data_IF_405045603189
#
_entry.id   IF_405045603189
#
_cell.length_a   1.000
_cell.length_b   1.000
_cell.length_c   1.000
_cell.angle_alpha   90.00
_cell.angle_beta   90.00
_cell.angle_gamma   90.00
#
_symmetry.space_group_name_H-M   'P 1'
#
loop_
_entity.id
_entity.type
_entity.pdbx_description
1 polymer ?
#
# COMPACT_ATOMS: atom_id res chain seq x y z
N UNK A 1 -2.28 0.22 -11.34
CA UNK A 1 -2.62 1.02 -10.52
C UNK A 1 -1.65 1.11 -8.89
N UNK A 2 -0.65 1.85 -8.89
CA UNK A 2 0.32 1.46 -7.63
C UNK A 2 0.14 1.51 -6.27
N UNK A 3 -0.50 -0.17 -5.86
CA UNK A 3 -0.54 -0.36 -4.33
C UNK A 3 0.49 -0.65 -3.52
N UNK A 4 0.28 0.86 -2.54
CA UNK A 4 1.26 0.76 -1.77
C UNK A 4 1.09 0.04 -0.74
N UNK A 5 1.46 -0.90 0.13
CA UNK A 5 0.43 -1.89 1.33
C UNK A 5 0.67 -0.80 2.85
N UNK A 6 -0.99 -0.78 2.80
CA UNK A 6 -0.53 -0.19 4.29
C UNK A 6 -1.92 -1.32 5.44
N UNK A 7 -1.68 -1.15 6.34
CA UNK A 7 -1.88 -2.39 7.77
C UNK A 7 -1.91 -1.26 8.49
N UNK A 8 -2.98 -1.07 9.80
CA UNK A 8 -2.85 -0.96 10.44
C UNK A 8 -2.78 -1.69 12.09
N UNK A 9 -1.53 -1.55 12.69
CA UNK A 9 -1.15 -2.56 13.94
C UNK A 9 -0.09 -3.13 13.78
N UNK A 10 0.50 -3.70 12.21
CA UNK A 10 1.44 -4.28 12.04
C UNK A 10 1.60 -3.81 10.73
N UNK A 11 3.53 -4.25 10.48
CA UNK A 11 3.83 -3.81 9.19
C UNK A 11 3.02 -4.47 7.89
N UNK A 12 3.11 -3.23 7.19
CA UNK A 12 2.15 -3.41 5.74
C UNK A 12 2.08 -4.57 4.98
N UNK A 13 1.88 -5.81 4.54
CA UNK A 13 2.00 -6.59 3.67
C UNK A 13 1.77 -6.25 2.27
N UNK A 14 2.34 -8.08 0.86
CA UNK A 14 1.66 -8.07 -0.17
C UNK A 14 0.24 -7.85 -0.43
N UNK A 15 -0.63 -8.30 0.41
CA UNK A 15 -2.56 -8.42 0.19
C UNK A 15 -3.06 -7.11 1.66
N UNK A 16 -2.16 -6.19 1.45
CA UNK A 16 -2.87 -5.55 2.26
C UNK A 16 -4.12 -4.33 2.26
N UNK A 17 -5.21 -3.86 3.09
CA UNK A 17 -6.30 -3.56 2.44
C UNK A 17 -6.47 -1.95 2.11
N UNK A 18 -5.22 -1.36 1.60
CA UNK A 18 -5.28 -0.15 1.10
C UNK A 18 -4.40 -0.04 0.34
N UNK A 19 -4.83 1.17 -0.49
CA UNK A 19 -3.68 1.60 -2.04
C UNK A 19 -3.91 2.85 -2.41
N UNK A 20 -3.03 3.04 -2.96
CA UNK A 20 -3.23 4.72 -3.55
C UNK A 20 -3.26 4.45 -5.22
N UNK A 21 -3.41 5.60 -6.20
CA UNK A 21 -3.86 5.73 -7.28
C UNK A 21 -2.16 5.65 -8.15
N UNK A 22 -1.54 6.49 -7.17
CA UNK A 22 0.39 6.62 -7.70
C UNK A 22 1.07 6.13 -7.14
N UNK A 23 1.89 5.73 -8.60
CA UNK A 23 3.39 5.11 -8.17
C UNK A 23 4.11 5.56 -7.24
N UNK A 24 4.57 5.00 -6.81
CA UNK A 24 5.75 5.55 -5.73
C UNK A 24 5.63 7.06 -4.86
N UNK A 25 4.13 7.06 -4.13
CA UNK A 25 3.91 8.44 -3.47
C UNK A 25 4.59 8.31 -2.32
N UNK A 26 4.58 9.98 -1.97
CA UNK A 26 5.34 10.31 -0.61
C UNK A 26 4.67 9.93 0.51
N UNK A 27 5.35 9.85 1.59
CA UNK A 27 4.84 9.76 2.78
C UNK A 27 4.09 10.38 3.38
N UNK A 28 4.27 11.94 2.99
CA UNK A 28 3.70 12.80 3.09
C UNK A 28 2.50 12.89 2.81
N UNK A 29 2.37 12.70 1.82
CA UNK A 29 0.83 12.30 0.70
C UNK A 29 0.20 11.56 1.30
N UNK A 30 0.60 10.20 1.65
CA UNK A 30 -0.38 8.89 1.74
C UNK A 30 -0.42 9.01 3.50
N UNK A 31 0.10 10.02 4.74
CA UNK A 31 -0.19 10.06 5.44
C UNK A 31 -0.01 8.98 6.31
N UNK A 32 1.05 7.82 6.03
CA UNK A 32 1.38 6.36 6.36
C UNK A 32 2.67 7.06 7.32
N UNK A 33 2.52 6.48 8.82
CA UNK A 33 3.93 6.30 9.46
C UNK A 33 4.95 5.51 9.46
N UNK A 34 5.98 5.58 9.97
CA UNK A 34 6.98 4.73 9.67
C UNK A 34 7.03 3.89 10.40
N UNK A 35 6.38 3.47 11.38
CA UNK A 35 6.15 2.57 12.22
C UNK A 35 5.34 1.41 11.95
N UNK A 36 4.04 1.78 10.73
CA UNK A 36 2.86 1.22 9.86
C UNK A 36 3.63 0.59 8.81
N UNK A 37 4.76 1.35 8.18
CA UNK A 37 4.95 0.40 6.92
C UNK A 37 6.62 1.64 6.62
N UNK A 38 7.82 0.80 6.28
CA UNK A 38 8.81 1.06 6.10
C UNK A 38 8.58 1.58 4.01
N UNK A 39 7.60 1.40 3.49
CA UNK A 39 7.42 1.78 2.23
C UNK A 39 8.40 1.29 1.07
N UNK A 40 9.07 -0.55 1.45
CA UNK A 40 10.04 -0.64 0.86
C UNK A 40 9.91 -1.11 -0.98
N UNK A 41 8.48 -2.00 -0.64
CA UNK A 41 7.98 -2.78 -1.53
C UNK A 41 6.31 -1.97 -2.11
N UNK A 42 6.19 -1.99 -3.47
CA UNK A 42 4.88 -1.66 -4.01
C UNK A 42 4.39 -2.31 -5.10
N UNK A 43 2.92 -3.25 -4.85
CA UNK A 43 2.71 -3.84 -5.84
C UNK A 43 1.80 -2.95 -6.56
N UNK A 44 1.89 -3.65 -7.95
CA UNK A 44 0.99 -3.18 -9.25
C UNK A 44 -0.32 -4.21 -8.97
N UNK A 45 -1.48 -3.42 -8.95
CA UNK A 45 -2.71 -4.24 -8.89
C UNK A 45 -3.48 -4.32 -10.56
N UNK A 46 -3.92 -5.24 -10.90
CA UNK A 46 -5.02 -5.18 -12.15
C UNK A 46 -5.90 -5.70 -11.23
N UNK A 47 -7.10 -4.37 -11.64
CA UNK A 47 -8.66 -4.93 -10.52
C UNK A 47 -9.77 -5.31 -11.94
N UNK A 48 -10.06 -6.53 -12.02
CA UNK A 48 -11.07 -6.94 -12.98
C UNK A 48 -12.22 -5.85 -13.31
N UNK A 49 -12.58 -5.64 -14.05
CA UNK A 49 -13.41 -4.73 -14.93
C UNK A 49 -15.08 -4.96 -13.70
N UNK A 50 -15.53 -4.31 -12.86
CA UNK A 50 -16.77 -4.28 -12.62
C UNK A 50 -16.54 -4.94 -10.87
N UNK A 51 -15.33 -4.93 -10.79
CA UNK A 51 -14.89 -4.69 -9.01
C UNK A 51 -15.60 -3.51 -8.54
N UNK A 52 -16.02 -3.48 -7.48
CA UNK A 52 -16.19 -2.48 -6.46
C UNK A 52 -15.32 -2.31 -5.30
N UNK A 53 -14.54 -1.01 -6.02
CA UNK A 53 -13.66 -0.59 -4.71
C UNK A 53 -14.09 1.04 -4.00
N UNK A 54 -13.77 1.12 -2.89
CA UNK A 54 -14.18 2.48 -2.48
C UNK A 54 -13.04 3.59 -2.50
N UNK A 55 -12.76 4.22 -3.31
CA UNK A 55 -11.97 5.47 -3.76
C UNK A 55 -11.87 6.74 -2.68
N UNK A 56 -10.99 6.97 -1.92
CA UNK A 56 -11.44 8.57 -1.32
C UNK A 56 -10.34 9.42 -1.34
N UNK A 57 -10.18 10.06 0.09
CA UNK A 57 -8.93 11.29 -0.11
C UNK A 57 -8.48 11.09 1.23
N UNK A 58 -6.81 10.64 1.24
CA UNK A 58 -5.95 10.51 2.68
C UNK A 58 -6.27 12.28 3.05
N UNK A 59 -6.93 11.83 4.94
CA UNK A 59 -6.66 13.51 5.17
C UNK A 59 -5.27 13.41 6.36
N UNK A 60 -5.35 14.94 6.40
CA UNK A 60 -4.16 15.21 7.10
C UNK A 60 -3.93 14.44 8.35
N UNK A 61 -2.61 14.16 8.86
CA UNK A 61 -1.91 13.56 10.35
C UNK A 61 -1.65 15.05 10.76
N UNK A 62 -2.28 14.94 12.25
CA UNK A 62 -1.74 16.81 12.98
C UNK A 62 -2.11 15.45 14.47
N UNK A 63 -1.13 16.45 15.36
CA UNK A 63 -1.05 16.37 16.75
C UNK A 63 -2.10 16.60 17.60
N UNK A 64 -2.12 15.67 18.32
CA UNK A 64 -3.42 15.52 19.44
C UNK A 64 -4.06 17.43 19.44
N UNK A 65 -2.86 18.41 19.77
CA UNK A 65 -3.39 19.52 19.88
C UNK A 65 -3.38 20.35 18.29
N UNK A 66 -3.45 19.85 17.47
CA UNK A 66 -3.47 20.16 15.86
C UNK A 66 -2.84 21.24 15.76
N UNK A 67 -1.39 21.84 16.19
CA UNK A 67 -0.38 22.84 16.28
C UNK A 67 0.71 22.22 15.44
N UNK A 68 0.56 20.45 15.40
CA UNK A 68 1.76 20.55 14.16
C UNK A 68 1.36 19.51 12.98
N UNK A 69 1.88 19.89 11.76
CA UNK A 69 1.08 18.70 11.04
C UNK A 69 1.95 18.00 10.65
N UNK A 70 1.93 16.37 10.95
CA UNK A 70 3.10 15.20 10.68
C UNK A 70 3.37 15.16 8.85
N UNK A 71 1.41 14.76 8.48
CA UNK A 71 1.67 14.64 6.92
C UNK A 71 0.53 15.32 6.26
N UNK A 72 0.76 15.69 4.79
CA UNK A 72 -0.07 16.51 4.65
C UNK A 72 -1.72 16.00 4.11
N UNK A 73 -0.97 14.48 3.83
CA UNK A 73 -2.47 14.05 3.01
C UNK A 73 -3.12 14.04 1.54
N UNK A 74 -3.93 14.23 1.11
CA UNK A 74 -4.27 14.26 -0.23
C UNK A 74 -4.28 13.75 -1.37
N UNK A 75 -3.50 12.26 -1.01
CA UNK A 75 -3.15 11.35 -1.96
C UNK A 75 -4.52 10.79 -1.92
N UNK A 76 -4.84 10.38 -3.14
CA UNK A 76 -5.99 9.10 -3.13
C UNK A 76 -5.62 8.05 -2.53
N UNK A 77 -6.92 7.38 -1.86
CA UNK A 77 -6.53 6.43 -0.85
C UNK A 77 -7.89 5.33 -1.16
N UNK A 78 -7.44 4.63 -1.84
CA UNK A 78 -8.59 3.14 -2.56
C UNK A 78 -8.20 1.93 -1.31
N UNK A 79 -9.46 1.90 -0.60
CA UNK A 79 -9.54 0.50 0.05
C UNK A 79 -9.87 -0.60 -0.44
N UNK A 80 -9.36 -1.77 -0.84
CA UNK A 80 -9.56 -3.12 -1.32
C UNK A 80 -10.55 -3.72 -0.48
N UNK A 81 -11.46 -4.84 -0.90
CA UNK A 81 -11.98 -5.82 -0.24
C UNK A 81 -11.12 -6.09 0.99
N UNK A 82 -11.53 -6.68 1.77
CA UNK A 82 -11.06 -8.08 2.53
C UNK A 82 -10.62 -9.25 2.39
N UNK A 83 -9.15 -9.53 2.18
CA UNK A 83 -8.82 -11.18 0.95
C UNK A 83 -8.66 -10.76 0.17
N UNK A 84 -8.75 -9.53 -0.65
CA UNK A 84 -8.50 -9.91 -2.14
C UNK A 84 -7.73 -10.79 -3.22
N UNK A 85 -8.29 -11.00 -3.65
CA UNK A 85 -7.43 -12.31 -4.56
C UNK A 85 -6.03 -11.45 -4.94
N UNK A 86 -4.94 -12.35 -4.37
CA UNK A 86 -3.60 -12.28 -4.73
C UNK A 86 -3.99 -12.48 -6.32
N UNK A 87 -4.28 -12.73 -7.19
CA UNK A 87 -4.37 -12.86 -8.53
C UNK A 87 -4.70 -11.36 -9.01
N UNK A 88 -4.88 -10.56 -8.61
CA UNK A 88 -4.71 -9.26 -8.59
C UNK A 88 -3.50 -8.72 -8.73
N UNK A 89 -2.37 -8.91 -7.67
CA UNK A 89 -0.94 -8.72 -7.93
C UNK A 89 -0.31 -9.00 -9.14
N UNK A 90 -0.08 -7.98 -9.88
CA UNK A 90 0.62 -8.34 -11.32
C UNK A 90 2.11 -8.27 -11.07
N UNK A 91 2.57 -7.28 -10.28
CA UNK A 91 3.82 -7.50 -9.56
C UNK A 91 4.24 -6.78 -8.74
N UNK A 92 5.61 -7.18 -8.10
CA UNK A 92 5.95 -6.34 -6.97
C UNK A 92 7.21 -5.31 -7.13
N UNK A 93 7.83 -4.31 -7.04
CA UNK A 93 8.84 -3.60 -7.09
C UNK A 93 9.49 -3.22 -5.68
N UNK A 94 10.66 -3.77 -5.56
CA UNK A 94 11.24 -3.52 -4.57
C UNK A 94 12.03 -2.20 -5.00
N UNK A 95 11.29 -0.83 -4.07
CA UNK A 95 12.17 0.50 -3.81
C UNK A 95 13.54 0.72 -3.75
N UNK A 96 14.46 -0.12 -2.68
CA UNK A 96 15.60 -0.41 -2.56
C UNK A 96 16.04 -0.60 -3.76
N UNK A 97 16.22 -1.95 -4.58
CA UNK A 97 16.90 -2.25 -5.28
C UNK A 97 16.37 -1.54 -6.86
N UNK A 98 15.29 -0.97 -6.78
CA UNK A 98 14.67 -1.12 -8.72
C UNK A 98 14.12 -2.42 -9.13
N UNK A 99 14.13 -3.71 -8.63
CA UNK A 99 13.99 -4.99 -9.25
C UNK A 99 12.74 -4.92 -9.22
N UNK A 100 12.26 -5.31 -9.68
CA UNK A 100 10.44 -5.61 -10.22
C UNK A 100 9.98 -7.56 -10.30
N UNK A 101 9.55 -7.87 -9.07
CA UNK A 101 9.56 -9.45 -9.16
C UNK A 101 8.04 -9.78 -9.67
N UNK A 102 8.05 -11.07 -10.19
CA UNK A 102 6.75 -11.60 -10.53
C UNK A 102 5.51 -11.94 -8.85
N UNK A 103 4.34 -11.83 -8.73
CA UNK A 103 3.84 -12.08 -7.54
C UNK A 103 5.01 -13.81 -7.15
N UNK A 104 5.09 -14.62 -7.67
CA UNK A 104 5.55 -16.17 -7.48
C UNK A 104 6.57 -16.10 -7.30
N UNK A 105 8.01 -15.14 -7.33
CA UNK A 105 9.33 -14.77 -7.24
C UNK A 105 9.00 -14.21 -6.05
N UNK A 106 8.72 -12.93 -5.49
CA UNK A 106 8.36 -12.18 -4.39
C UNK A 106 7.78 -13.00 -3.14
N UNK A 107 6.86 -14.01 -3.65
CA UNK A 107 6.83 -14.97 -2.31
C UNK A 107 7.65 -15.84 -2.19
N UNK A 108 8.28 -16.59 -2.78
CA UNK A 108 9.48 -16.96 -2.99
C UNK A 108 10.74 -16.62 -2.07
N UNK A 109 11.17 -15.13 -2.61
CA UNK A 109 12.43 -14.01 -2.14
C UNK A 109 11.71 -13.16 -0.60
N UNK A 110 10.24 -13.30 -0.53
CA UNK A 110 10.17 -12.69 0.78
C UNK A 110 8.89 -13.32 0.87
N UNK A 111 8.95 -14.12 2.00
CA UNK A 111 7.48 -14.97 2.22
C UNK A 111 6.86 -14.12 3.41
N UNK A 112 7.92 -13.49 4.84
CA UNK A 112 7.65 -13.05 5.26
C UNK A 112 6.71 -11.51 5.14
N UNK A 113 6.55 -11.09 3.77
CA UNK A 113 5.87 -9.72 2.89
C UNK A 113 4.60 -10.26 2.76
N UNK A 114 4.18 -11.59 2.55
CA UNK A 114 2.23 -12.04 2.73
C UNK A 114 1.81 -12.31 4.25
N UNK A 115 0.33 -12.30 3.72
CA UNK A 115 -0.11 -12.57 5.34
C UNK A 115 -0.84 -14.25 4.79
N UNK A 116 -0.05 -14.98 5.48
CA UNK A 116 -0.45 -16.37 5.96
C UNK A 116 -2.12 -16.39 5.43
N UNK A 117 -2.41 -17.04 4.49
CA UNK A 117 -4.06 -17.10 4.17
C UNK A 117 -4.83 -17.91 5.14
#
# INVERSE_FOLDING_TARGET
MGVQFLCVGEQAKANGGFATTVQNASRSDTAVFQQWSNQRFEAELDIPKGSLINVGKVARQTSKSGKRTYHKGGADQVILPLDYPSTWIKSVRDGKTGITYTLDEFKRAFPDQMKEG
#
